data_IF_118284593425
#
_entry.id   IF_118284593425
#
_cell.length_a   1.000
_cell.length_b   1.000
_cell.length_c   1.000
_cell.angle_alpha   90.00
_cell.angle_beta   90.00
_cell.angle_gamma   90.00
#
_symmetry.space_group_name_H-M   'P 1'
#
loop_
_entity.id
_entity.type
_entity.pdbx_description
1 polymer ?
#
# COMPACT_ATOMS: atom_id res chain seq x y z
N UNK A 1 -25.25 37.22 -3.80
CA UNK A 1 -23.78 35.65 -4.52
C UNK A 1 -23.04 35.57 -3.30
N UNK A 2 -22.93 33.88 -2.88
CA UNK A 2 -21.73 33.67 -1.80
C UNK A 2 -21.14 32.81 -2.26
N UNK A 3 -19.71 32.88 -2.78
CA UNK A 3 -18.31 32.10 -3.58
C UNK A 3 -17.57 31.71 -2.42
N UNK A 4 -17.89 31.21 -1.21
CA UNK A 4 -17.38 30.79 -0.15
C UNK A 4 -17.49 29.08 0.71
N UNK A 5 -18.48 28.73 -0.17
CA UNK A 5 -18.29 27.26 0.31
C UNK A 5 -17.49 26.20 -0.72
N UNK A 6 -16.90 26.17 -1.40
CA UNK A 6 -16.24 25.24 -2.24
C UNK A 6 -14.76 24.97 -2.21
N UNK A 7 -14.15 25.51 -1.03
CA UNK A 7 -12.38 25.48 -0.79
C UNK A 7 -12.57 24.33 0.57
N UNK A 8 -13.50 24.64 1.30
CA UNK A 8 -13.64 23.51 3.14
C UNK A 8 -13.61 21.94 2.54
N UNK A 9 -14.10 21.71 1.10
CA UNK A 9 -14.06 20.07 1.01
C UNK A 9 -12.96 19.51 0.47
N UNK A 10 -11.89 19.87 0.14
CA UNK A 10 -10.68 19.77 -0.59
C UNK A 10 -9.83 19.16 0.61
N UNK A 11 -9.90 19.73 1.92
CA UNK A 11 -8.20 19.62 3.22
C UNK A 11 -9.14 18.53 3.71
N UNK A 12 -10.41 17.45 3.80
CA UNK A 12 -11.28 16.97 4.32
C UNK A 12 -10.60 15.19 3.73
N UNK A 13 -10.29 15.37 2.57
CA UNK A 13 -10.01 14.62 1.59
C UNK A 13 -8.54 13.91 1.56
N UNK A 14 -7.69 15.33 2.21
CA UNK A 14 -6.61 14.57 2.58
C UNK A 14 -6.11 13.66 3.57
N UNK A 15 -7.08 14.37 4.54
CA UNK A 15 -6.36 13.82 5.77
C UNK A 15 -7.31 12.21 5.97
N UNK A 16 -8.57 12.21 5.23
CA UNK A 16 -8.72 10.68 5.20
C UNK A 16 -8.41 9.70 4.08
N UNK A 17 -7.59 10.41 3.66
CA UNK A 17 -6.58 9.59 2.25
C UNK A 17 -5.10 9.61 3.53
N UNK A 18 -5.17 10.31 3.96
CA UNK A 18 -3.40 10.12 5.19
C UNK A 18 -3.98 8.80 6.29
N UNK A 19 -5.32 9.07 6.88
CA UNK A 19 -5.30 7.84 8.34
C UNK A 19 -5.73 6.55 7.39
N UNK A 20 -5.78 6.31 6.04
CA UNK A 20 -6.10 5.29 5.44
C UNK A 20 -4.44 4.49 5.12
N UNK A 21 -4.05 5.44 4.45
CA UNK A 21 -2.69 5.19 4.10
C UNK A 21 -1.53 5.11 4.79
N UNK A 22 -1.83 5.64 6.14
CA UNK A 22 -1.01 4.81 7.59
C UNK A 22 -1.11 3.77 7.86
N UNK A 23 -2.47 3.29 8.04
CA UNK A 23 -3.10 2.01 8.28
C UNK A 23 -2.60 1.22 7.35
N UNK A 24 -2.74 1.12 6.00
CA UNK A 24 -2.46 0.34 4.97
C UNK A 24 -0.68 0.21 5.26
N UNK A 25 -0.21 1.18 5.34
CA UNK A 25 1.75 1.11 5.63
C UNK A 25 1.97 0.40 6.52
N UNK A 26 0.80 0.34 8.09
CA UNK A 26 1.47 -0.64 8.98
C UNK A 26 1.26 -2.22 9.21
N UNK A 27 0.09 -2.23 8.25
CA UNK A 27 -0.65 -3.67 7.81
C UNK A 27 0.73 -4.45 6.88
N UNK A 28 1.63 -3.39 5.97
CA UNK A 28 2.10 -4.07 4.85
C UNK A 28 3.56 -4.12 5.25
N UNK A 29 3.85 -3.27 6.56
CA UNK A 29 4.77 -3.58 7.57
C UNK A 29 5.34 -4.87 8.00
N UNK A 30 4.03 -5.28 9.04
CA UNK A 30 3.96 -5.90 9.35
C UNK A 30 3.86 -7.50 8.40
N UNK A 31 3.45 -7.87 7.48
CA UNK A 31 3.10 -9.01 6.51
C UNK A 31 4.31 -8.86 6.38
N UNK A 32 5.54 -8.02 5.84
CA UNK A 32 6.69 -8.11 5.23
C UNK A 32 7.91 -8.53 6.15
N UNK A 33 7.12 -7.94 7.59
CA UNK A 33 8.29 -8.34 8.94
C UNK A 33 8.03 -10.25 8.87
N UNK A 34 6.72 -10.27 9.18
CA UNK A 34 6.49 -11.71 9.09
C UNK A 34 6.68 -13.03 8.23
N UNK A 35 6.63 -12.32 6.67
CA UNK A 35 7.14 -13.11 5.58
C UNK A 35 6.29 -14.27 4.75
N UNK A 36 5.05 -14.33 5.73
CA UNK A 36 4.14 -15.08 5.08
C UNK A 36 3.48 -14.98 3.85
N UNK A 37 3.27 -13.25 3.29
CA UNK A 37 2.22 -13.38 1.76
C UNK A 37 3.47 -12.62 0.87
N UNK A 38 2.80 -12.60 -0.17
CA UNK A 38 3.46 -11.99 -1.40
C UNK A 38 2.80 -10.24 -1.55
N UNK A 39 3.77 -9.79 -1.76
CA UNK A 39 3.66 -8.32 -2.12
C UNK A 39 2.72 -8.11 -3.29
N UNK A 40 1.99 -9.11 -4.21
CA UNK A 40 0.89 -8.93 -4.90
C UNK A 40 -0.12 -9.41 -3.82
N UNK A 41 -0.20 -10.47 -3.37
CA UNK A 41 -1.22 -10.99 -2.18
C UNK A 41 -1.55 -9.99 -0.80
N UNK A 42 -0.95 -9.41 -0.72
CA UNK A 42 -0.87 -8.29 0.17
C UNK A 42 -1.67 -6.84 -0.37
N UNK A 43 -0.92 -6.77 -1.98
CA UNK A 43 -1.89 -5.28 -2.61
C UNK A 43 -3.27 -5.61 -2.50
N UNK A 44 -3.75 -7.27 -3.42
CA UNK A 44 -5.12 -7.58 -3.15
C UNK A 44 -5.78 -7.43 -1.76
N UNK A 45 -5.43 -7.53 -0.90
CA UNK A 45 -5.52 -7.98 0.21
C UNK A 45 -6.14 -6.33 1.03
N UNK A 46 -5.15 -5.27 0.98
CA UNK A 46 -5.32 -4.10 0.96
C UNK A 46 -6.23 -3.20 -0.18
N UNK A 47 -6.76 -3.94 -0.90
CA UNK A 47 -8.08 -2.94 -2.09
C UNK A 47 -7.54 -2.54 -2.96
N UNK A 48 -5.76 -2.87 -3.73
CA UNK A 48 -5.22 -2.19 -4.39
C UNK A 48 -5.54 -3.33 -5.80
N UNK A 49 -5.81 -2.80 -6.67
CA UNK A 49 -5.89 -3.12 -8.05
C UNK A 49 -5.17 -4.01 -8.87
N UNK A 50 -3.54 -3.30 -8.77
CA UNK A 50 -2.61 -3.54 -9.12
C UNK A 50 -1.42 -3.10 -8.08
N UNK A 51 -0.43 -4.40 -8.35
CA UNK A 51 0.95 -4.10 -7.55
C UNK A 51 1.60 -2.64 -7.35
N UNK A 52 1.60 -2.84 -8.86
CA UNK A 52 2.25 -1.71 -9.06
C UNK A 52 1.64 -0.11 -8.52
N UNK A 53 0.43 -0.06 -8.49
CA UNK A 53 -0.05 1.21 -7.31
C UNK A 53 0.12 1.00 -6.52
N UNK A 54 -0.20 -0.47 -5.53
CA UNK A 54 0.69 -0.75 -4.06
C UNK A 54 1.86 -0.28 -4.15
N UNK A 55 2.97 -0.30 -4.82
CA UNK A 55 4.51 -0.12 -4.85
C UNK A 55 5.11 1.35 -4.41
N UNK A 56 3.72 1.86 -5.19
CA UNK A 56 4.05 3.56 -5.21
C UNK A 56 3.60 4.07 -4.32
N UNK A 57 2.57 4.01 -3.59
CA UNK A 57 1.88 4.24 -2.48
C UNK A 57 2.68 3.51 -1.38
N UNK A 58 3.56 2.30 -1.40
CA UNK A 58 4.18 2.19 -0.04
C UNK A 58 5.55 2.70 -0.29
N UNK A 59 6.40 2.65 -1.32
CA UNK A 59 7.33 3.61 -1.41
C UNK A 59 7.06 5.16 -0.93
N UNK A 60 6.12 5.38 -1.45
CA UNK A 60 5.69 7.24 -0.79
C UNK A 60 5.40 6.99 0.97
N UNK A 61 4.99 5.79 1.16
CA UNK A 61 4.63 6.15 2.95
C UNK A 61 5.59 5.78 3.63
N UNK A 62 6.93 4.69 3.31
CA UNK A 62 7.78 4.02 3.98
C UNK A 62 9.25 4.38 3.61
N UNK A 63 9.31 5.61 2.00
CA UNK A 63 10.56 5.74 1.18
C UNK A 63 11.49 4.80 0.84
N UNK A 64 10.78 3.39 0.64
CA UNK A 64 11.73 2.48 0.34
C UNK A 64 11.06 1.44 -0.01
N UNK A 65 11.18 0.55 -1.00
CA UNK A 65 10.73 -0.25 -2.12
C UNK A 65 9.98 -1.52 -0.88
N UNK A 66 8.73 -2.28 -1.26
CA UNK A 66 8.50 -3.57 0.02
C UNK A 66 9.51 -5.06 -0.84
N UNK A 67 9.78 -4.45 -1.94
CA UNK A 67 10.66 -5.27 -2.29
C UNK A 67 12.36 -5.62 -1.44
N UNK A 68 12.42 -4.17 -1.47
CA UNK A 68 13.94 -4.30 -0.71
C UNK A 68 13.79 -4.50 0.83
N UNK A 69 12.65 -3.88 1.20
CA UNK A 69 12.29 -4.63 2.89
C UNK A 69 11.84 -6.35 3.05
N UNK A 70 11.58 -7.02 1.99
CA UNK A 70 11.70 -8.66 1.38
C UNK A 70 12.65 -8.88 1.36
N UNK A 71 13.93 -8.31 0.87
CA UNK A 71 15.42 -8.92 0.15
C UNK A 71 15.91 -9.33 1.60
N UNK A 72 15.79 -8.55 2.75
CA UNK A 72 16.43 -8.49 3.79
C UNK A 72 16.01 -10.30 4.27
N UNK A 73 14.99 -10.71 4.14
CA UNK A 73 14.16 -11.65 5.13
C UNK A 73 14.16 -13.17 4.72
N UNK A 74 13.71 -13.00 3.38
CA UNK A 74 13.68 -14.39 2.04
C UNK A 74 14.09 -14.27 0.88
N UNK A 75 14.77 -15.20 0.23
CA UNK A 75 15.14 -15.53 -0.45
C UNK A 75 14.34 -15.61 -1.35
N UNK A 76 14.68 -15.15 -3.04
CA UNK A 76 13.50 -15.08 -4.08
C UNK A 76 12.76 -16.35 -4.63
N UNK A 77 11.76 -16.95 -4.37
CA UNK A 77 11.08 -18.08 -5.05
C UNK A 77 9.52 -17.91 -5.19
N UNK A 78 8.76 -16.75 -5.05
CA UNK A 78 8.11 -16.83 -5.71
C UNK A 78 7.31 -16.07 -7.08
N UNK A 79 7.60 -16.70 -7.81
CA UNK A 79 7.71 -16.50 -9.13
C UNK A 79 6.31 -17.30 -9.97
N UNK A 80 5.17 -17.98 -9.03
CA UNK A 80 3.81 -18.46 -9.22
C UNK A 80 2.57 -17.71 -8.74
N UNK A 81 2.70 -16.94 -9.35
CA UNK A 81 1.30 -16.27 -10.02
C UNK A 81 0.23 -17.29 -10.46
N UNK A 82 -0.12 -18.25 -9.85
CA UNK A 82 -1.16 -18.97 -10.29
C UNK A 82 -2.98 -18.50 -9.73
N UNK A 83 -3.27 -17.51 -10.57
CA UNK A 83 -4.50 -17.25 -10.51
C UNK A 83 -5.35 -18.44 -10.17
N UNK A 84 -5.79 -18.29 -9.25
CA UNK A 84 -7.28 -19.76 -8.97
C UNK A 84 -8.50 -18.98 -8.49
N UNK A 85 -9.39 -19.30 -9.56
CA UNK A 85 -11.07 -19.28 -9.44
C UNK A 85 -11.21 -18.07 -10.13
#
# INVERSE_FOLDING_TARGET
MHPHLRGLLRADNTSQRRIRDEVLRDRAIEALVHGEETITDLAARLGFSETSAFRRAFRRWTGTPPRAYRATSVPSEASAHRPNA
#
